data_IF_999559643781
#
_entry.id   IF_999559643781
#
_cell.length_a   1.000
_cell.length_b   1.000
_cell.length_c   1.000
_cell.angle_alpha   90.00
_cell.angle_beta   90.00
_cell.angle_gamma   90.00
#
_symmetry.space_group_name_H-M   'P 1'
#
loop_
_entity.id
_entity.type
_entity.pdbx_description
1 polymer ?
#
# COMPACT_ATOMS: atom_id res chain seq x y z
N UNK A 1 60.50 -41.47 -34.46
CA UNK A 1 59.35 -42.38 -33.37
C UNK A 1 60.04 -42.90 -32.04
N UNK A 2 59.36 -43.59 -31.02
CA UNK A 2 59.86 -43.96 -30.02
C UNK A 2 59.76 -42.97 -29.06
N UNK A 3 58.59 -43.21 -28.12
CA UNK A 3 58.02 -43.38 -26.84
C UNK A 3 59.55 -43.43 -25.74
N UNK A 4 58.97 -43.10 -24.21
CA UNK A 4 59.05 -43.23 -22.97
C UNK A 4 59.41 -41.72 -22.01
N UNK A 5 58.56 -42.02 -21.32
CA UNK A 5 58.64 -41.58 -19.85
C UNK A 5 59.60 -42.73 -18.97
N UNK A 6 60.20 -42.50 -17.40
CA UNK A 6 59.37 -42.04 -16.50
C UNK A 6 60.62 -41.54 -15.48
N UNK A 7 59.82 -42.05 -14.07
CA UNK A 7 60.55 -41.06 -12.70
C UNK A 7 60.13 -39.86 -12.38
N UNK A 8 59.89 -39.54 -11.28
CA UNK A 8 60.36 -40.49 -9.80
C UNK A 8 59.90 -39.81 -8.56
N UNK A 9 59.68 -39.64 -7.63
CA UNK A 9 59.30 -39.12 -6.54
C UNK A 9 60.34 -39.21 -5.08
N UNK A 10 60.26 -37.97 -4.66
CA UNK A 10 60.54 -38.01 -3.27
C UNK A 10 59.31 -36.91 -2.28
N UNK A 11 58.94 -37.42 -1.50
CA UNK A 11 58.09 -36.75 -0.23
C UNK A 11 59.08 -35.24 0.27
N UNK A 12 58.62 -34.22 0.31
CA UNK A 12 58.55 -33.69 1.92
C UNK A 12 57.49 -33.14 2.54
N UNK A 13 57.72 -32.53 3.72
CA UNK A 13 56.45 -31.92 4.66
C UNK A 13 56.04 -30.54 5.18
N UNK A 14 55.08 -30.23 4.84
CA UNK A 14 54.37 -28.54 5.88
C UNK A 14 53.41 -28.42 5.63
N UNK A 15 52.80 -28.28 6.66
CA UNK A 15 51.57 -27.28 6.57
C UNK A 15 50.82 -26.41 5.72
N UNK A 16 49.36 -26.24 5.69
CA UNK A 16 48.55 -25.56 4.74
C UNK A 16 47.40 -25.86 4.06
N UNK A 17 46.68 -26.51 5.62
CA UNK A 17 44.79 -26.76 4.93
C UNK A 17 43.93 -25.39 5.16
N UNK A 18 44.01 -24.38 4.77
CA UNK A 18 42.95 -23.68 4.75
C UNK A 18 42.04 -23.96 3.72
N UNK A 19 40.71 -24.86 4.83
CA UNK A 19 39.38 -24.91 4.69
C UNK A 19 38.79 -23.42 4.36
N UNK A 20 38.60 -22.97 3.35
CA UNK A 20 37.77 -22.20 2.44
C UNK A 20 36.23 -22.38 3.14
N UNK A 21 35.74 -21.56 4.20
CA UNK A 21 34.60 -22.03 4.77
C UNK A 21 33.35 -21.16 3.56
N UNK A 22 32.59 -22.08 2.26
CA UNK A 22 32.02 -21.62 1.47
C UNK A 22 30.51 -21.15 2.18
N UNK A 23 30.20 -19.98 2.00
CA UNK A 23 28.83 -19.05 2.19
C UNK A 23 27.97 -19.84 2.40
N UNK A 24 27.17 -20.47 3.79
CA UNK A 24 26.17 -21.41 3.91
C UNK A 24 24.83 -20.68 2.48
N UNK A 25 24.58 -19.76 2.01
CA UNK A 25 23.54 -19.17 1.35
C UNK A 25 24.18 -18.92 0.11
N UNK A 26 25.62 -19.69 -0.21
CA UNK A 26 26.20 -19.79 -1.73
C UNK A 26 25.50 -20.68 -2.47
N UNK A 27 25.13 -20.25 -4.06
CA UNK A 27 24.29 -21.01 -4.50
C UNK A 27 25.50 -22.42 -4.68
N UNK A 28 26.55 -22.21 -4.95
CA UNK A 28 27.70 -23.27 -5.19
C UNK A 28 27.18 -24.29 -4.28
N UNK A 29 27.62 -24.02 -3.05
CA UNK A 29 27.32 -24.29 -1.57
C UNK A 29 25.61 -25.60 -1.65
N UNK A 30 24.82 -24.82 -1.86
CA UNK A 30 23.46 -25.44 -2.05
C UNK A 30 23.38 -26.49 -3.57
N UNK A 31 23.93 -26.33 -4.40
CA UNK A 31 24.02 -27.47 -5.74
C UNK A 31 25.22 -28.72 -5.14
N UNK A 32 25.95 -28.05 -4.34
CA UNK A 32 26.90 -29.25 -3.79
C UNK A 32 26.16 -30.04 -2.81
N UNK A 33 25.40 -29.53 -1.85
CA UNK A 33 24.60 -30.51 -0.95
C UNK A 33 23.43 -31.22 -2.09
N UNK A 34 22.92 -30.53 -2.77
CA UNK A 34 21.86 -31.04 -3.62
C UNK A 34 22.46 -32.78 -4.59
N UNK A 35 23.57 -32.41 -4.68
CA UNK A 35 24.44 -33.63 -5.76
C UNK A 35 24.78 -34.31 -4.54
N UNK A 36 25.05 -34.25 -3.29
CA UNK A 36 26.01 -35.13 -2.58
C UNK A 36 24.24 -35.87 -1.89
N UNK A 37 23.16 -35.15 -1.90
CA UNK A 37 21.62 -36.00 -1.67
C UNK A 37 22.07 -37.00 -2.73
N UNK A 38 22.35 -37.20 -4.05
CA UNK A 38 21.47 -37.66 -5.09
C UNK A 38 20.31 -37.11 -5.39
N UNK A 39 20.27 -36.12 -5.37
CA UNK A 39 19.12 -35.14 -6.43
C UNK A 39 19.53 -35.01 -7.44
N UNK A 40 17.99 -35.24 -8.47
CA UNK A 40 17.75 -34.65 -9.63
C UNK A 40 18.42 -33.00 -10.12
N UNK A 41 19.43 -32.67 -10.65
CA UNK A 41 19.68 -31.25 -10.17
C UNK A 41 18.89 -30.59 -11.32
N UNK A 42 18.22 -31.17 -12.79
CA UNK A 42 17.59 -30.82 -13.55
C UNK A 42 16.05 -30.54 -13.51
N UNK A 43 15.26 -31.32 -12.83
CA UNK A 43 14.36 -31.54 -12.04
C UNK A 43 14.05 -30.07 -10.93
N UNK A 44 15.28 -30.06 -10.06
CA UNK A 44 14.70 -28.85 -9.25
C UNK A 44 15.11 -27.40 -9.98
N UNK A 45 16.43 -27.23 -11.35
CA UNK A 45 16.25 -26.15 -12.41
C UNK A 45 15.12 -25.83 -12.92
N UNK A 46 14.20 -27.09 -13.16
CA UNK A 46 12.91 -27.04 -13.40
C UNK A 46 11.61 -26.10 -12.91
N UNK A 47 12.02 -25.69 -11.36
CA UNK A 47 11.27 -25.31 -10.32
C UNK A 47 10.01 -26.44 -10.08
N UNK A 48 10.17 -27.95 -10.03
CA UNK A 48 9.06 -28.34 -9.80
C UNK A 48 9.48 -28.91 -7.85
N UNK A 49 10.74 -28.96 -7.73
CA UNK A 49 11.03 -29.33 -6.34
C UNK A 49 11.35 -27.88 -5.23
N UNK A 50 10.44 -26.71 -5.51
CA UNK A 50 10.41 -25.81 -4.46
C UNK A 50 10.10 -26.17 -3.37
N UNK A 51 9.45 -27.37 -2.84
CA UNK A 51 9.07 -26.96 -1.48
C UNK A 51 10.00 -27.95 -0.38
N UNK A 52 11.20 -28.69 -1.16
CA UNK A 52 12.32 -28.64 0.35
C UNK A 52 12.95 -28.10 0.78
N UNK A 53 13.51 -26.95 0.12
CA UNK A 53 14.11 -25.71 0.37
C UNK A 53 13.43 -25.09 1.88
N UNK A 54 12.05 -25.22 2.16
CA UNK A 54 11.53 -25.09 3.01
C UNK A 54 11.70 -25.64 4.54
N UNK A 55 12.15 -26.85 4.28
CA UNK A 55 11.64 -28.16 4.90
C UNK A 55 13.27 -28.14 5.70
N UNK A 56 14.52 -27.93 4.70
CA UNK A 56 15.99 -27.64 5.58
C UNK A 56 15.84 -26.15 6.54
N UNK A 57 15.04 -25.44 6.44
CA UNK A 57 15.20 -24.19 6.88
C UNK A 57 14.72 -24.25 8.04
N UNK A 58 13.98 -25.10 8.78
CA UNK A 58 13.01 -25.35 9.50
C UNK A 58 14.08 -26.21 11.24
N UNK A 59 15.10 -26.85 10.74
CA UNK A 59 15.54 -27.97 11.48
C UNK A 59 17.04 -27.07 11.95
N UNK A 60 16.99 -26.27 12.38
CA UNK A 60 18.24 -25.59 12.81
C UNK A 60 17.85 -24.62 13.84
N UNK A 61 16.97 -23.58 14.43
CA UNK A 61 16.52 -23.34 15.42
C UNK A 61 15.50 -23.68 16.47
N UNK A 62 15.71 -25.32 16.87
CA UNK A 62 14.95 -25.10 18.61
C UNK A 62 16.61 -26.34 19.18
N UNK A 63 17.16 -24.79 19.86
CA UNK A 63 18.04 -25.49 21.01
C UNK A 63 18.87 -23.98 21.46
N UNK A 64 17.69 -23.47 22.25
CA UNK A 64 18.12 -22.33 23.25
C UNK A 64 17.19 -22.29 24.33
N UNK A 65 16.54 -23.43 25.04
CA UNK A 65 15.96 -23.27 26.31
C UNK A 65 16.98 -24.24 27.46
N UNK A 66 17.66 -23.59 28.52
CA UNK A 66 17.95 -23.63 30.13
C UNK A 66 17.84 -22.73 30.63
N UNK A 67 17.47 -22.72 31.82
CA UNK A 67 17.36 -21.69 33.06
C UNK A 67 16.99 -22.72 34.10
N UNK A 68 18.55 -22.45 35.26
CA UNK A 68 18.69 -23.22 36.23
C UNK A 68 17.58 -22.22 37.52
N UNK A 69 16.89 -23.36 38.14
CA UNK A 69 15.96 -23.10 38.90
C UNK A 69 16.43 -23.09 40.41
N UNK A 70 15.88 -21.77 41.30
CA UNK A 70 16.83 -22.05 42.78
C UNK A 70 15.65 -20.84 43.60
N UNK A 71 14.11 -21.47 43.80
CA UNK A 71 13.86 -21.51 44.74
C UNK A 71 13.40 -21.23 46.07
N UNK A 72 12.20 -20.54 46.30
CA UNK A 72 11.68 -20.27 47.50
C UNK A 72 11.82 -19.49 48.59
N UNK A 73 11.05 -18.39 49.05
CA UNK A 73 10.18 -17.87 50.01
C UNK A 73 11.09 -17.98 51.89
N UNK A 74 9.75 -17.73 52.93
CA UNK A 74 8.73 -16.98 52.74
C UNK A 74 8.71 -15.18 53.39
N UNK A 75 7.10 -15.19 53.54
CA UNK A 75 7.30 -13.96 54.09
C UNK A 75 6.78 -13.50 55.60
N UNK A 76 7.21 -12.48 56.18
CA UNK A 76 5.62 -11.92 57.08
C UNK A 76 6.04 -10.31 57.06
N UNK A 77 4.57 -9.39 57.38
CA UNK A 77 3.73 -8.55 57.70
C UNK A 77 4.69 -7.30 58.59
N UNK A 78 3.87 -6.02 58.96
CA UNK A 78 3.38 -4.91 59.39
C UNK A 78 3.65 -3.44 59.81
N UNK A 79 3.28 -2.78 60.00
CA UNK A 79 3.30 -1.17 60.95
C UNK A 79 3.77 -0.26 60.31
N UNK A 80 3.54 0.67 60.87
CA UNK A 80 3.38 2.35 60.42
C UNK A 80 4.41 2.73 60.95
N UNK A 81 5.13 3.90 60.40
CA UNK A 81 5.05 5.48 61.53
C UNK A 81 4.89 6.53 60.54
N UNK A 82 4.55 7.38 60.62
CA UNK A 82 5.11 8.89 60.49
C UNK A 82 5.80 9.33 61.85
N UNK A 83 6.32 10.65 62.39
CA UNK A 83 5.72 12.14 62.19
C UNK A 83 7.05 13.00 62.02
N UNK A 84 6.45 14.28 61.49
CA UNK A 84 7.27 15.50 62.49
C UNK A 84 9.13 15.94 61.75
N UNK A 85 8.78 17.26 61.75
CA UNK A 85 8.21 18.51 61.82
C UNK A 85 9.00 19.74 61.31
N UNK A 86 8.69 20.86 60.74
CA UNK A 86 9.34 22.07 61.01
C UNK A 86 9.87 22.74 59.96
N UNK A 87 9.09 23.51 59.08
CA UNK A 87 9.05 25.15 58.75
C UNK A 87 10.16 26.33 59.63
N UNK A 88 10.48 27.34 59.72
CA UNK A 88 9.91 28.25 58.50
C UNK A 88 11.26 28.90 57.36
N UNK A 89 10.54 29.83 56.68
CA UNK A 89 9.47 30.33 55.88
C UNK A 89 10.11 32.21 55.98
N UNK A 90 9.22 32.60 55.26
CA UNK A 90 8.79 34.59 54.87
C UNK A 90 9.84 34.85 53.88
N UNK A 91 8.81 35.60 52.86
CA UNK A 91 9.22 36.69 52.05
C UNK A 91 9.54 38.24 52.87
N UNK A 92 9.64 39.09 52.53
CA UNK A 92 10.10 39.71 50.98
C UNK A 92 11.27 41.24 51.12
N UNK A 93 11.71 41.42 50.00
CA UNK A 93 12.00 43.13 49.94
C UNK A 93 12.28 43.55 48.69
N UNK A 94 12.23 45.07 48.47
CA UNK A 94 11.46 45.64 47.75
C UNK A 94 12.82 47.28 47.18
N UNK A 95 12.49 47.47 45.95
CA UNK A 95 12.86 48.54 45.30
C UNK A 95 14.30 49.39 45.68
N UNK A 96 15.25 49.72 44.17
CA UNK A 96 15.33 50.98 43.94
C UNK A 96 15.61 51.28 42.80
N UNK A 97 15.94 53.16 42.24
CA UNK A 97 15.57 53.59 41.47
C UNK A 97 16.57 54.58 40.64
N UNK A 98 16.71 54.74 39.27
CA UNK A 98 17.39 56.07 38.30
C UNK A 98 18.79 55.76 37.75
N UNK A 99 19.54 56.24 37.27
CA UNK A 99 18.86 57.63 36.32
C UNK A 99 19.48 58.00 35.08
N UNK A 100 19.32 58.67 34.50
CA UNK A 100 19.70 59.59 33.41
C UNK A 100 20.87 60.58 33.64
N UNK A 101 21.87 61.42 32.88
CA UNK A 101 21.56 62.17 32.16
C UNK A 101 22.14 61.78 30.43
N UNK A 102 21.75 62.30 29.53
CA UNK A 102 22.05 64.32 28.88
C UNK A 102 23.20 64.56 28.97
N UNK A 103 24.21 65.50 27.68
CA UNK A 103 23.44 66.47 27.40
C UNK A 103 24.07 66.84 25.79
N UNK A 104 23.35 67.69 24.89
CA UNK A 104 23.70 68.49 23.49
C UNK A 104 24.23 68.16 22.22
N UNK A 105 24.37 68.63 21.31
CA UNK A 105 22.94 69.68 21.17
C UNK A 105 23.50 70.28 19.33
N UNK A 106 22.20 70.82 18.70
CA UNK A 106 22.42 71.73 17.33
C UNK A 106 22.96 71.52 16.02
N UNK A 107 22.02 71.87 15.19
CA UNK A 107 22.04 72.68 14.15
C UNK A 107 22.85 72.19 12.80
N UNK A 108 22.68 72.86 11.58
CA UNK A 108 21.87 73.25 10.83
C UNK A 108 21.75 73.36 9.17
N UNK A 109 21.41 73.00 8.08
CA UNK A 109 20.92 73.64 6.94
C UNK A 109 22.49 73.22 5.79
N UNK A 110 21.38 72.90 4.86
CA UNK A 110 22.18 73.66 3.15
C UNK A 110 23.78 72.60 2.70
N UNK A 111 23.90 72.56 1.68
CA UNK A 111 23.40 71.96 0.30
C UNK A 111 24.57 71.79 -0.27
N UNK A 112 24.51 71.34 -1.66
CA UNK A 112 23.82 70.75 -3.00
C UNK A 112 24.37 69.71 -4.25
N UNK A 113 23.72 69.44 -4.69
CA UNK A 113 24.09 68.77 -6.28
C UNK A 113 24.46 67.42 -6.71
N UNK A 114 24.45 66.79 -7.33
CA UNK A 114 23.39 66.72 -8.38
C UNK A 114 23.46 65.33 -9.06
N UNK A 115 22.10 65.30 -9.26
CA UNK A 115 21.80 63.54 -10.66
C UNK A 115 22.47 62.31 -10.46
N UNK A 116 21.57 61.37 -11.14
CA UNK A 116 20.83 61.36 -12.31
C UNK A 116 19.14 60.66 -11.89
N UNK A 117 18.49 60.54 -12.49
CA UNK A 117 17.10 60.01 -13.37
C UNK A 117 17.26 59.08 -13.80
N UNK A 118 16.89 57.58 -13.97
CA UNK A 118 14.91 57.58 -14.02
C UNK A 118 14.63 55.70 -13.37
N UNK A 119 13.48 55.25 -13.51
CA UNK A 119 12.59 55.96 -13.57
C UNK A 119 11.31 54.82 -13.15
N UNK A 120 9.95 55.33 -12.86
CA UNK A 120 9.30 54.08 -12.32
C UNK A 120 7.73 54.65 -13.08
N UNK A 121 6.81 53.46 -12.62
CA UNK A 121 5.51 53.86 -13.63
C UNK A 121 5.46 52.17 -14.28
N UNK A 122 4.60 51.50 -14.67
CA UNK A 122 3.07 51.28 -14.40
C UNK A 122 2.10 51.47 -15.66
N UNK A 123 1.55 50.18 -16.33
CA UNK A 123 0.67 50.23 -16.68
C UNK A 123 -0.41 49.13 -16.79
N UNK A 124 -1.06 48.85 -16.41
CA UNK A 124 -2.63 47.91 -16.51
C UNK A 124 -3.31 48.37 -17.65
N UNK A 125 -3.56 47.41 -19.12
CA UNK A 125 -4.65 47.04 -19.60
C UNK A 125 -4.89 45.93 -20.99
N UNK A 126 -5.29 45.15 -21.11
CA UNK A 126 -6.15 44.40 -21.87
C UNK A 126 -5.70 44.53 -24.37
N UNK A 127 -6.01 43.63 -24.85
CA UNK A 127 -6.05 43.46 -26.38
C UNK A 127 -4.69 43.50 -26.80
N UNK A 128 -4.45 42.71 -27.44
CA UNK A 128 -5.22 42.12 -28.94
C UNK A 128 -5.09 40.31 -29.16
N UNK A 129 -5.87 40.24 -30.03
CA UNK A 129 -5.83 38.75 -30.54
C UNK A 129 -5.19 38.56 -32.04
N UNK A 130 -3.93 37.66 -31.87
CA UNK A 130 -3.61 37.08 -33.48
C UNK A 130 -4.03 35.41 -32.86
N UNK A 131 -4.37 34.54 -34.13
CA UNK A 131 -3.83 33.29 -34.15
C UNK A 131 -3.16 33.15 -35.60
N UNK A 132 -2.25 31.63 -36.10
CA UNK A 132 -2.45 31.32 -36.70
C UNK A 132 -2.52 29.61 -36.55
N UNK A 133 -2.77 28.88 -37.50
CA UNK A 133 -2.72 27.26 -37.96
C UNK A 133 -3.75 26.29 -36.61
N UNK A 134 -4.21 26.25 -37.06
CA UNK A 134 -5.22 25.09 -36.98
C UNK A 134 -4.78 23.52 -37.59
N UNK A 135 -3.95 22.89 -36.64
CA UNK A 135 -4.01 21.47 -37.14
C UNK A 135 -4.72 20.53 -35.57
N UNK A 136 -5.66 19.73 -36.46
CA UNK A 136 -6.21 19.07 -35.55
C UNK A 136 -5.72 17.50 -35.43
N UNK A 137 -5.23 17.17 -34.15
CA UNK A 137 -5.02 15.89 -33.77
C UNK A 137 -5.23 15.30 -32.33
N UNK A 138 -6.12 14.11 -32.60
CA UNK A 138 -7.06 13.79 -31.43
C UNK A 138 -7.36 14.10 -29.98
N UNK A 139 -7.88 13.99 -29.42
CA UNK A 139 -8.23 14.09 -27.85
C UNK A 139 -8.08 12.53 -27.48
N UNK A 140 -7.22 12.05 -26.93
CA UNK A 140 -7.12 10.54 -25.86
C UNK A 140 -7.38 11.56 -24.84
N UNK A 141 -8.86 11.41 -24.22
CA UNK A 141 -9.82 10.93 -23.30
C UNK A 141 -9.17 9.82 -22.10
N UNK A 142 -9.16 9.87 -21.07
CA UNK A 142 -8.94 8.70 -20.27
C UNK A 142 -8.53 7.28 -20.61
N UNK A 143 -8.16 6.29 -20.91
CA UNK A 143 -8.33 5.43 -21.70
C UNK A 143 -8.91 3.97 -20.82
N UNK A 144 -10.13 3.80 -21.26
CA UNK A 144 -10.72 2.85 -20.31
C UNK A 144 -10.25 1.76 -21.02
N UNK A 145 -9.94 0.82 -19.59
CA UNK A 145 -9.21 -0.42 -20.30
C UNK A 145 -10.25 -1.60 -20.40
N UNK A 146 -10.20 -2.22 -21.67
CA UNK A 146 -10.84 -3.17 -22.18
C UNK A 146 -10.88 -4.27 -21.64
N UNK A 147 -12.12 -4.31 -20.25
CA UNK A 147 -11.80 -5.29 -19.37
C UNK A 147 -12.63 -7.27 -20.13
N UNK A 148 -12.61 -6.90 -21.26
CA UNK A 148 -13.47 -8.05 -22.08
C UNK A 148 -14.84 -8.18 -21.57
N UNK A 149 -15.47 -9.66 -22.34
CA UNK A 149 -17.04 -9.24 -22.03
C UNK A 149 -17.31 -11.09 -21.09
N UNK A 150 -18.30 -11.01 -20.91
CA UNK A 150 -19.02 -12.75 -20.56
C UNK A 150 -20.12 -12.58 -20.93
N UNK A 151 -19.68 -14.39 -21.65
CA UNK A 151 -21.22 -15.02 -21.86
C UNK A 151 -22.09 -15.63 -21.18
N UNK A 152 -23.11 -15.72 -20.41
CA UNK A 152 -23.48 -16.86 -19.59
C UNK A 152 -25.18 -16.65 -20.10
N UNK A 153 -26.30 -17.63 -19.20
CA UNK A 153 -27.56 -17.78 -19.36
C UNK A 153 -28.32 -17.65 -18.37
N UNK A 154 -29.47 -17.23 -18.06
CA UNK A 154 -30.31 -17.78 -16.85
C UNK A 154 -31.59 -17.41 -16.77
N UNK A 155 -32.11 -18.17 -16.18
CA UNK A 155 -34.21 -18.55 -16.67
C UNK A 155 -34.35 -19.61 -15.27
N UNK A 156 -35.55 -19.36 -15.06
CA UNK A 156 -36.18 -19.77 -13.70
C UNK A 156 -36.97 -21.60 -14.10
N UNK A 157 -36.81 -22.67 -13.40
CA UNK A 157 -38.38 -23.70 -13.67
C UNK A 157 -39.00 -23.13 -12.27
N UNK A 158 -40.44 -23.21 -12.73
CA UNK A 158 -41.51 -22.95 -11.88
C UNK A 158 -41.95 -24.12 -11.20
N UNK A 159 -41.61 -25.24 -11.89
CA UNK A 159 -42.36 -26.70 -11.52
C UNK A 159 -41.12 -27.21 -10.44
N UNK A 160 -39.54 -26.55 -10.44
CA UNK A 160 -38.52 -27.35 -9.94
C UNK A 160 -38.42 -26.75 -8.68
N UNK A 161 -39.09 -25.12 -8.97
CA UNK A 161 -38.73 -23.97 -7.89
C UNK A 161 -36.91 -23.39 -8.28
N UNK A 162 -36.46 -23.57 -9.15
CA UNK A 162 -35.35 -23.54 -9.29
C UNK A 162 -34.88 -22.36 -10.35
N UNK A 163 -33.92 -21.61 -9.84
CA UNK A 163 -32.95 -20.28 -10.84
C UNK A 163 -31.67 -21.20 -11.19
N UNK A 164 -31.50 -21.21 -12.46
CA UNK A 164 -30.63 -22.21 -13.13
C UNK A 164 -29.85 -20.83 -13.60
N UNK A 165 -28.38 -20.63 -13.46
CA UNK A 165 -27.09 -20.00 -13.97
C UNK A 165 -26.64 -20.78 -14.44
N UNK A 166 -26.19 -20.39 -15.91
CA UNK A 166 -25.14 -20.88 -17.00
C UNK A 166 -23.88 -20.42 -17.25
N UNK A 167 -22.36 -20.39 -16.97
CA UNK A 167 -21.69 -19.83 -17.08
C UNK A 167 -20.99 -20.04 -18.55
N UNK A 168 -20.84 -19.31 -19.68
CA UNK A 168 -20.67 -20.10 -20.97
C UNK A 168 -19.67 -19.84 -20.90
N UNK A 169 -19.07 -18.32 -21.74
CA UNK A 169 -17.78 -18.01 -21.71
C UNK A 169 -17.34 -16.61 -21.42
N UNK A 170 -15.60 -16.50 -21.39
CA UNK A 170 -15.28 -15.05 -21.54
C UNK A 170 -14.49 -15.12 -22.91
N UNK A 171 -14.51 -13.67 -23.53
CA UNK A 171 -14.00 -12.89 -24.39
C UNK A 171 -13.00 -12.02 -24.33
N UNK A 172 -11.84 -11.86 -24.88
CA UNK A 172 -11.00 -10.57 -24.95
C UNK A 172 -10.65 -10.31 -23.21
N UNK A 173 -10.26 -11.23 -22.72
CA UNK A 173 -10.01 -10.71 -21.10
C UNK A 173 -8.70 -10.43 -21.15
N UNK A 174 -8.05 -9.01 -20.16
CA UNK A 174 -6.95 -8.56 -20.03
C UNK A 174 -6.51 -9.67 -19.36
N UNK A 175 -4.76 -9.56 -20.16
CA UNK A 175 -3.95 -10.57 -19.29
C UNK A 175 -3.72 -9.65 -18.28
N UNK A 176 -3.60 -10.61 -16.72
CA UNK A 176 -3.03 -9.88 -15.61
C UNK A 176 -1.98 -10.62 -14.93
N UNK A 177 -1.70 -11.27 -15.16
CA UNK A 177 -0.32 -12.44 -15.12
C UNK A 177 1.09 -11.72 -15.68
N UNK A 178 2.14 -11.71 -15.19
CA UNK A 178 3.29 -11.75 -15.91
C UNK A 178 3.61 -11.91 -17.12
N UNK A 179 2.72 -13.60 -17.20
CA UNK A 179 3.39 -14.47 -18.49
C UNK A 179 2.85 -14.18 -20.00
N UNK A 180 1.55 -12.57 -19.95
CA UNK A 180 0.79 -11.82 -21.01
C UNK A 180 -0.75 -12.90 -21.09
N UNK A 181 -0.64 -13.66 -20.00
CA UNK A 181 -1.99 -14.10 -19.97
C UNK A 181 -3.01 -14.10 -18.66
N UNK A 182 -3.83 -14.94 -18.36
CA UNK A 182 -4.85 -15.42 -17.23
C UNK A 182 -5.19 -16.45 -16.90
N UNK A 183 -5.13 -16.83 -15.76
CA UNK A 183 -5.99 -18.15 -14.99
C UNK A 183 -7.43 -17.86 -14.83
N UNK A 184 -8.21 -17.19 -15.67
CA UNK A 184 -9.69 -17.01 -15.26
C UNK A 184 -10.83 -18.04 -14.47
N UNK A 185 -11.23 -17.48 -13.47
CA UNK A 185 -12.68 -17.71 -13.04
C UNK A 185 -13.66 -17.46 -12.93
N UNK A 186 -14.93 -17.52 -12.30
CA UNK A 186 -15.95 -17.13 -11.84
C UNK A 186 -16.98 -16.94 -10.57
N UNK A 187 -16.81 -16.16 -9.93
CA UNK A 187 -17.48 -15.63 -8.99
C UNK A 187 -19.06 -15.33 -9.17
N UNK A 188 -19.59 -16.63 -8.50
CA UNK A 188 -21.37 -16.30 -9.12
C UNK A 188 -22.07 -15.79 -7.35
N UNK A 189 -22.85 -14.90 -7.38
CA UNK A 189 -23.63 -14.40 -6.52
C UNK A 189 -25.28 -13.92 -6.60
N UNK A 190 -26.07 -13.89 -5.67
CA UNK A 190 -27.64 -13.75 -5.62
C UNK A 190 -27.93 -12.52 -4.84
N UNK A 191 -26.83 -11.34 -5.10
CA UNK A 191 -27.17 -10.20 -3.80
C UNK A 191 -28.72 -9.73 -3.45
N UNK A 192 -28.97 -9.58 -2.12
CA UNK A 192 -27.55 -8.91 -1.22
C UNK A 192 -26.88 -10.09 -0.68
N UNK A 193 -27.31 -11.11 -0.86
CA UNK A 193 -26.46 -12.13 -0.04
C UNK A 193 -25.14 -12.12 -0.56
N UNK A 194 -23.88 -12.21 -0.11
CA UNK A 194 -22.76 -12.41 0.08
C UNK A 194 -21.81 -13.04 0.77
N UNK A 195 -22.82 -13.93 1.30
CA UNK A 195 -22.11 -15.25 2.13
C UNK A 195 -21.80 -15.95 0.96
N UNK A 196 -22.92 -16.96 0.52
CA UNK A 196 -23.50 -17.81 -0.30
C UNK A 196 -22.74 -17.53 -1.61
N UNK A 197 -21.29 -18.14 -2.30
CA UNK A 197 -20.99 -17.92 -3.17
C UNK A 197 -20.87 -19.20 -3.98
N UNK A 198 -21.03 -18.97 -5.39
CA UNK A 198 -20.71 -20.34 -6.23
C UNK A 198 -18.99 -19.90 -7.42
N UNK A 199 -18.26 -20.91 -7.40
CA UNK A 199 -17.20 -20.60 -8.42
C UNK A 199 -17.45 -21.66 -9.27
N UNK A 200 -16.39 -20.85 -10.74
CA UNK A 200 -16.59 -22.01 -11.92
C UNK A 200 -14.97 -22.67 -11.80
N UNK A 201 -14.70 -23.43 -12.29
CA UNK A 201 -13.09 -23.98 -12.64
C UNK A 201 -12.32 -22.51 -13.17
N UNK A 202 -11.13 -22.97 -13.10
CA UNK A 202 -10.40 -21.92 -13.03
C UNK A 202 -9.75 -22.50 -14.81
N UNK A 203 -9.44 -21.94 -15.74
CA UNK A 203 -9.43 -22.19 -16.87
C UNK A 203 -7.48 -21.48 -17.30
N UNK A 204 -6.68 -22.24 -16.87
CA UNK A 204 -5.25 -22.06 -16.97
C UNK A 204 -4.90 -20.83 -18.52
N UNK A 205 -4.05 -19.77 -18.54
CA UNK A 205 -3.69 -19.26 -19.25
C UNK A 205 -4.32 -19.18 -20.97
N UNK A 206 -5.80 -18.53 -20.59
CA UNK A 206 -6.67 -18.32 -21.71
C UNK A 206 -7.67 -16.79 -21.25
N UNK A 207 -7.01 -16.56 -22.12
CA UNK A 207 -7.82 -15.12 -22.57
C UNK A 207 -9.70 -15.07 -22.72
N UNK A 208 -9.55 -16.04 -23.72
CA UNK A 208 -10.98 -16.58 -23.98
C UNK A 208 -11.69 -18.03 -23.25
N UNK A 209 -11.94 -17.97 -22.10
CA UNK A 209 -12.16 -19.24 -21.40
C UNK A 209 -13.67 -19.56 -21.58
N UNK A 210 -13.44 -20.90 -22.07
CA UNK A 210 -14.93 -21.58 -22.02
C UNK A 210 -15.04 -22.69 -20.84
N UNK A 211 -16.51 -22.20 -19.79
CA UNK A 211 -16.26 -22.75 -19.02
C UNK A 211 -17.52 -23.87 -19.21
N UNK A 212 -18.64 -23.57 -20.19
CA UNK A 212 -20.05 -24.20 -19.76
C UNK A 212 -20.56 -24.53 -18.36
N UNK A 213 -20.23 -24.11 -17.50
CA UNK A 213 -20.53 -24.86 -16.14
C UNK A 213 -22.01 -23.95 -15.71
N UNK A 214 -22.88 -25.26 -15.24
CA UNK A 214 -23.68 -24.62 -15.15
C UNK A 214 -24.14 -24.95 -13.22
N UNK A 215 -25.18 -24.21 -12.56
CA UNK A 215 -25.27 -23.68 -11.48
C UNK A 215 -26.90 -23.59 -10.77
N UNK A 216 -27.31 -24.24 -9.76
CA UNK A 216 -28.67 -24.48 -9.46
C UNK A 216 -28.63 -23.51 -8.12
N UNK A 217 -30.13 -22.70 -7.84
CA UNK A 217 -30.41 -22.57 -6.71
C UNK A 217 -31.64 -22.72 -6.75
N UNK A 218 -32.20 -24.27 -5.86
CA UNK A 218 -33.03 -25.16 -6.37
C UNK A 218 -33.51 -24.65 -4.93
N UNK A 219 -35.00 -25.13 -5.03
CA UNK A 219 -36.29 -24.33 -3.89
C UNK A 219 -36.37 -23.61 -3.19
N UNK A 220 -35.47 -21.91 -3.94
CA UNK A 220 -35.39 -20.51 -3.97
C UNK A 220 -36.72 -20.27 -4.76
N UNK A 221 -37.89 -19.64 -3.61
CA UNK A 221 -39.55 -19.26 -4.49
C UNK A 221 -39.10 -18.27 -5.54
N UNK A 222 -39.62 -18.07 -6.46
CA UNK A 222 -40.09 -16.64 -7.51
C UNK A 222 -39.78 -15.34 -7.30
N UNK A 223 -41.20 -14.80 -6.19
CA UNK A 223 -41.26 -14.17 -5.60
C UNK A 223 -39.60 -13.40 -4.97
N UNK A 224 -39.10 -14.36 -4.36
CA UNK A 224 -37.46 -13.79 -3.43
C UNK A 224 -36.56 -13.93 -4.68
N UNK A 225 -36.53 -14.84 -5.83
CA UNK A 225 -35.53 -14.50 -6.97
C UNK A 225 -35.96 -13.33 -7.59
N UNK A 226 -36.99 -12.86 -7.85
CA UNK A 226 -37.03 -11.68 -8.60
C UNK A 226 -36.86 -10.03 -7.76
N UNK A 227 -36.06 -10.28 -6.25
CA UNK A 227 -35.79 -9.32 -5.64
C UNK A 227 -34.44 -9.38 -5.40
N UNK A 228 -33.56 -10.57 -6.34
CA UNK A 228 -31.70 -10.57 -6.32
C UNK A 228 -31.77 -9.67 -7.70
N UNK A 229 -30.34 -9.69 -6.99
CA UNK A 229 -29.41 -8.73 -8.63
C UNK A 229 -28.60 -9.95 -8.68
N UNK A 230 -28.35 -10.76 -9.79
CA UNK A 230 -27.19 -11.45 -10.47
C UNK A 230 -26.08 -10.83 -10.17
N UNK A 231 -25.12 -10.99 -9.71
CA UNK A 231 -23.44 -10.56 -9.38
C UNK A 231 -22.81 -11.60 -10.25
N UNK A 232 -21.60 -11.24 -10.59
CA UNK A 232 -21.13 -11.96 -11.37
C UNK A 232 -19.53 -11.63 -11.91
N UNK A 233 -18.31 -11.93 -10.90
CA UNK A 233 -17.06 -11.46 -10.80
C UNK A 233 -15.91 -12.43 -11.20
N UNK A 234 -15.24 -11.75 -12.44
CA UNK A 234 -14.19 -12.44 -13.29
C UNK A 234 -13.22 -11.80 -12.64
N UNK A 235 -11.84 -13.10 -12.37
CA UNK A 235 -10.76 -12.96 -11.30
C UNK A 235 -9.82 -13.56 -12.44
N UNK A 236 -8.68 -13.23 -12.38
CA UNK A 236 -7.76 -14.32 -12.66
C UNK A 236 -7.14 -15.07 -11.10
N UNK A 237 -6.74 -16.13 -11.17
CA UNK A 237 -6.30 -17.05 -10.58
C UNK A 237 -5.08 -17.14 -10.01
N UNK A 238 -4.71 -16.80 -8.81
CA UNK A 238 -3.33 -16.50 -8.45
C UNK A 238 -2.72 -17.62 -7.28
N UNK A 239 -1.80 -18.50 -7.58
CA UNK A 239 -1.14 -19.60 -6.39
C UNK A 239 -0.48 -18.87 -5.16
N UNK A 240 -0.16 -17.86 -5.38
CA UNK A 240 0.85 -17.85 -4.23
C UNK A 240 0.63 -16.67 -3.72
N UNK A 241 -0.17 -15.08 -4.34
CA UNK A 241 -0.60 -14.00 -3.69
C UNK A 241 -2.04 -14.07 -4.16
N UNK A 242 -3.00 -12.94 -4.15
CA UNK A 242 -4.49 -12.95 -4.03
C UNK A 242 -4.68 -13.06 -5.79
N UNK A 243 -6.12 -13.95 -6.12
CA UNK A 243 -6.93 -13.90 -7.19
C UNK A 243 -7.08 -12.10 -7.37
N UNK A 244 -6.55 -12.36 -8.49
CA UNK A 244 -6.54 -10.31 -9.21
C UNK A 244 -8.01 -10.16 -10.05
N UNK A 245 -8.96 -9.23 -9.12
CA UNK A 245 -10.09 -9.09 -10.57
C UNK A 245 -9.58 -7.88 -11.44
N UNK A 246 -10.49 -9.07 -12.55
CA UNK A 246 -10.36 -8.71 -13.93
C UNK A 246 -11.94 -7.77 -14.27
N UNK A 247 -12.85 -8.31 -14.09
CA UNK A 247 -14.12 -7.27 -13.98
C UNK A 247 -15.67 -8.07 -13.17
N UNK A 248 -16.33 -6.91 -13.53
CA UNK A 248 -17.44 -7.80 -12.87
C UNK A 248 -18.97 -7.10 -13.65
N UNK A 249 -20.30 -7.99 -13.56
CA UNK A 249 -21.23 -7.87 -14.17
C UNK A 249 -22.57 -7.90 -13.40
N UNK A 250 -23.87 -7.10 -13.26
CA UNK A 250 -24.31 -6.97 -12.15
C UNK A 250 -25.77 -7.02 -13.24
N UNK A 251 -26.75 -7.65 -12.98
CA UNK A 251 -28.28 -7.50 -13.55
C UNK A 251 -29.17 -8.56 -12.32
N UNK A 252 -29.96 -6.95 -12.23
CA UNK A 252 -31.27 -7.30 -11.72
C UNK A 252 -32.37 -7.80 -11.81
N UNK A 253 -32.77 -9.20 -11.22
CA UNK A 253 -33.35 -10.09 -11.83
C UNK A 253 -35.35 -10.08 -12.27
N UNK A 254 -35.61 -8.76 -11.39
CA UNK A 254 -37.37 -8.75 -12.05
C UNK A 254 -37.24 -7.51 -13.15
N UNK A 255 -35.63 -7.58 -14.25
CA UNK A 255 -35.95 -7.06 -14.98
C UNK A 255 -35.76 -8.04 -16.23
N UNK A 256 -35.67 -9.39 -15.84
CA UNK A 256 -35.83 -10.54 -16.97
C UNK A 256 -36.61 -11.48 -16.85
N UNK A 257 -37.49 -11.37 -18.18
CA UNK A 257 -38.21 -12.75 -17.98
C UNK A 257 -37.65 -14.17 -18.08
N UNK A 258 -37.93 -14.54 -16.73
CA UNK A 258 -36.76 -15.53 -16.85
C UNK A 258 -37.66 -17.32 -16.70
N UNK A 259 -39.11 -17.12 -17.39
CA UNK A 259 -40.16 -18.03 -17.67
C UNK A 259 -38.99 -19.03 -19.10
N UNK A 260 -38.37 -17.88 -19.65
CA UNK A 260 -37.24 -18.86 -20.77
C UNK A 260 -36.19 -18.75 -20.45
N UNK A 261 -34.74 -19.48 -20.41
CA UNK A 261 -33.90 -19.37 -20.28
C UNK A 261 -32.53 -18.65 -21.45
N UNK A 262 -32.97 -17.47 -20.95
CA UNK A 262 -32.17 -16.13 -21.67
C UNK A 262 -30.52 -16.40 -21.64
N UNK A 263 -29.99 -16.19 -23.21
CA UNK A 263 -28.93 -16.06 -23.13
C UNK A 263 -28.28 -14.24 -23.21
N UNK A 264 -27.04 -14.08 -22.27
CA UNK A 264 -27.04 -12.89 -23.12
C UNK A 264 -25.01 -12.36 -22.73
N UNK A 265 -24.36 -11.41 -23.15
CA UNK A 265 -23.45 -11.19 -23.61
C UNK A 265 -23.41 -9.64 -22.75
N UNK A 266 -22.37 -9.51 -21.60
CA UNK A 266 -22.10 -8.30 -21.28
C UNK A 266 -20.69 -8.12 -21.16
N UNK A 267 -20.19 -6.97 -21.77
CA UNK A 267 -19.20 -6.40 -21.25
C UNK A 267 -18.75 -6.35 -19.99
N UNK A 268 -17.44 -6.48 -19.24
CA UNK A 268 -16.93 -6.55 -17.85
C UNK A 268 -16.24 -4.68 -18.22
N UNK A 269 -17.32 -4.66 -16.47
CA UNK A 269 -17.44 -3.26 -15.65
C UNK A 269 -15.93 -3.62 -14.93
N UNK A 270 -14.79 -2.62 -14.49
CA UNK A 270 -13.90 -2.31 -13.79
C UNK A 270 -14.84 -2.94 -12.28
N UNK A 271 -14.13 -4.43 -11.81
CA UNK A 271 -14.58 -4.54 -10.70
C UNK A 271 -15.02 -3.22 -9.83
N UNK A 272 -15.66 -3.29 -9.05
CA UNK A 272 -16.07 -2.18 -7.87
C UNK A 272 -14.89 -2.72 -6.89
N UNK A 273 -13.75 -2.14 -6.56
CA UNK A 273 -12.48 -3.10 -6.41
C UNK A 273 -11.82 -3.18 -4.68
N UNK A 274 -13.46 -3.78 -4.42
CA UNK A 274 -14.08 -3.86 -3.11
C UNK A 274 -13.96 -2.10 -2.46
N UNK A 275 -14.43 -1.53 -3.45
CA UNK A 275 -14.53 0.02 -3.41
C UNK A 275 -16.12 0.33 -2.52
N UNK A 276 -16.12 -0.80 -1.58
CA UNK A 276 -16.48 0.27 0.21
C UNK A 276 -14.95 1.05 0.42
N UNK A 277 -15.59 1.74 1.34
CA UNK A 277 -13.66 2.56 1.72
C UNK A 277 -13.24 1.74 2.07
N UNK A 278 -11.75 2.16 1.56
CA UNK A 278 -10.59 1.19 2.20
C UNK A 278 -10.02 1.16 3.14
N UNK A 279 -10.83 1.94 4.29
CA UNK A 279 -10.74 3.17 5.05
C UNK A 279 -9.98 4.56 4.73
N UNK A 280 -10.23 5.45 5.91
CA UNK A 280 -9.52 6.86 6.20
C UNK A 280 -8.30 6.71 7.13
N UNK A 281 -7.81 7.76 6.80
CA UNK A 281 -6.29 8.09 7.77
C UNK A 281 -6.38 9.67 7.80
N UNK A 282 -6.27 9.63 9.27
CA UNK A 282 -6.14 11.23 9.88
C UNK A 282 -4.74 11.44 9.60
N UNK A 283 -3.90 12.41 8.94
CA UNK A 283 -3.10 12.71 8.65
C UNK A 283 -3.27 14.13 9.45
N UNK A 284 -2.62 14.88 9.88
CA UNK A 284 -1.80 16.60 10.01
C UNK A 284 -0.57 16.92 9.67
N UNK A 285 -0.27 18.08 9.02
CA UNK A 285 0.03 18.75 8.41
C UNK A 285 0.58 20.35 9.16
N UNK A 286 1.80 20.25 9.24
CA UNK A 286 2.35 21.71 9.69
C UNK A 286 3.94 22.50 8.69
N UNK A 287 3.57 23.34 8.54
CA UNK A 287 4.65 23.76 7.47
C UNK A 287 5.26 24.96 8.49
N UNK A 288 6.80 24.85 8.76
CA UNK A 288 7.58 26.12 9.08
C UNK A 288 8.46 26.65 8.17
N UNK A 289 7.90 27.34 7.52
CA UNK A 289 9.23 28.35 6.20
C UNK A 289 10.54 28.93 6.85
N UNK A 290 10.30 29.49 8.49
CA UNK A 290 11.74 29.80 8.69
C UNK A 290 12.60 28.98 9.08
N UNK A 291 12.11 27.13 9.71
CA UNK A 291 13.51 26.55 9.32
C UNK A 291 13.17 25.36 8.34
N UNK A 292 12.77 25.78 7.27
CA UNK A 292 12.28 24.82 5.72
C UNK A 292 11.81 23.34 5.78
N UNK A 293 10.82 23.52 6.85
CA UNK A 293 10.43 21.95 7.38
C UNK A 293 8.92 21.54 7.77
N UNK A 294 8.40 20.76 7.20
CA UNK A 294 6.84 20.32 6.72
C UNK A 294 6.55 18.84 7.91
N UNK A 295 6.16 18.83 9.01
CA UNK A 295 5.84 17.79 9.40
C UNK A 295 4.88 17.56 9.07
N UNK A 296 4.92 15.67 8.93
CA UNK A 296 3.81 15.22 8.46
C UNK A 296 3.14 13.94 10.10
N UNK A 297 2.30 14.40 10.39
CA UNK A 297 1.95 13.22 11.66
C UNK A 297 0.62 12.44 11.41
N UNK A 298 0.79 11.18 11.48
CA UNK A 298 0.52 10.07 10.97
C UNK A 298 -0.75 9.73 12.52
N UNK A 299 -1.99 9.87 12.78
CA UNK A 299 -2.68 10.30 13.80
C UNK A 299 -3.40 9.11 13.61
N UNK A 300 -4.15 8.27 12.89
CA UNK A 300 -5.06 7.46 13.20
C UNK A 300 -5.32 6.82 12.43
N UNK A 301 -5.71 5.74 11.54
CA UNK A 301 -7.02 5.37 10.92
C UNK A 301 -8.21 4.50 11.74
N UNK A 302 -9.10 4.61 10.33
CA UNK A 302 -10.80 4.04 10.33
C UNK A 302 -10.72 3.16 9.43
N UNK A 303 -11.98 2.48 9.84
CA UNK A 303 -12.41 1.29 8.89
C UNK A 303 -11.43 0.66 7.64
N UNK A 304 -10.22 0.80 7.79
CA UNK A 304 -9.52 0.06 6.87
C UNK A 304 -9.66 -1.15 6.61
N UNK A 305 -9.37 -1.32 5.30
CA UNK A 305 -9.99 -2.82 4.39
C UNK A 305 -8.74 -3.90 5.06
N UNK A 306 -9.73 -5.21 5.42
CA UNK A 306 -9.21 -6.07 5.90
C UNK A 306 -7.82 -6.90 4.40
N UNK A 307 -7.01 -7.34 4.72
CA UNK A 307 -5.78 -7.66 3.98
C UNK A 307 -5.73 -9.16 4.43
N UNK A 308 -5.55 -9.21 5.59
CA UNK A 308 -6.12 -10.87 5.80
C UNK A 308 -6.93 -11.54 5.70
N UNK A 309 -6.51 -13.01 5.49
CA UNK A 309 -7.48 -14.27 5.21
C UNK A 309 -8.30 -14.21 6.57
N UNK A 310 -7.93 -14.10 7.39
CA UNK A 310 -8.91 -13.65 8.96
C UNK A 310 -9.52 -12.75 9.14
N UNK A 311 -9.19 -11.74 8.00
CA UNK A 311 -10.86 -10.50 8.17
C UNK A 311 -10.06 -9.50 9.30
N UNK A 312 -8.90 -9.19 9.11
CA UNK A 312 -7.93 -8.17 9.77
C UNK A 312 -7.07 -7.87 8.86
N UNK A 313 -6.37 -6.63 9.55
CA UNK A 313 -4.93 -6.61 9.12
C UNK A 313 -3.71 -6.36 9.95
N UNK A 314 -2.55 -5.78 10.07
CA UNK A 314 -1.47 -5.86 10.25
C UNK A 314 -0.53 -4.51 10.27
N UNK A 315 -1.53 -3.51 10.02
CA UNK A 315 -1.05 -2.39 9.38
C UNK A 315 -0.07 -1.20 10.25
N UNK A 316 0.90 -0.82 8.77
CA UNK A 316 1.53 0.24 9.39
C UNK A 316 1.63 1.16 8.08
N UNK A 317 2.03 2.57 8.19
CA UNK A 317 2.22 3.78 6.87
C UNK A 317 3.49 3.90 6.79
N UNK A 318 4.12 3.74 5.02
CA UNK A 318 5.08 4.51 5.01
C UNK A 318 4.84 6.05 4.42
N UNK A 319 5.62 6.85 4.90
CA UNK A 319 5.63 8.47 4.81
C UNK A 319 6.81 8.40 3.59
N UNK A 320 6.59 8.49 1.74
CA UNK A 320 7.78 9.26 1.40
C UNK A 320 7.83 10.64 0.65
N UNK A 321 8.88 11.21 0.84
CA UNK A 321 9.28 12.99 0.58
C UNK A 321 9.37 12.19 -0.67
N UNK A 322 8.49 13.20 -2.24
CA UNK A 322 9.09 13.40 -3.14
C UNK A 322 9.22 14.62 -3.82
N UNK A 323 10.59 15.09 -4.86
CA UNK A 323 11.07 16.23 -5.67
C UNK A 323 11.03 15.43 -6.72
N UNK A 324 9.85 16.24 -7.56
CA UNK A 324 9.79 16.01 -8.87
C UNK A 324 9.23 14.23 -9.04
N UNK A 325 9.34 13.85 -9.63
CA UNK A 325 9.69 11.85 -9.58
C UNK A 325 10.36 11.51 -9.00
N UNK A 326 11.13 12.19 -8.54
CA UNK A 326 12.86 11.45 -7.37
C UNK A 326 12.03 11.23 -6.14
N UNK A 327 12.05 10.13 -5.31
CA UNK A 327 12.10 9.69 -4.03
C UNK A 327 13.45 9.88 -3.22
N UNK A 328 13.46 11.20 -2.36
CA UNK A 328 14.16 11.64 -1.53
C UNK A 328 14.18 11.23 -0.27
N UNK A 329 13.43 11.01 0.89
CA UNK A 329 13.29 10.34 2.04
C UNK A 329 12.00 9.85 2.40
N UNK A 330 12.28 8.58 3.14
CA UNK A 330 11.47 7.35 3.85
C UNK A 330 11.18 7.21 4.69
N UNK A 331 10.34 7.36 5.81
CA UNK A 331 9.92 7.23 7.07
C UNK A 331 8.85 6.23 7.34
N UNK A 332 8.85 5.56 8.60
CA UNK A 332 7.50 4.58 8.69
C UNK A 332 7.29 4.56 9.61
N UNK A 333 5.64 4.35 10.09
CA UNK A 333 5.24 3.95 11.53
C UNK A 333 5.54 2.56 11.85
N UNK A 334 5.19 2.29 13.24
CA UNK A 334 5.60 1.21 13.94
C UNK A 334 4.20 0.20 13.38
N UNK A 335 4.24 -1.04 13.32
CA UNK A 335 3.19 -2.39 12.79
C UNK A 335 2.44 -2.21 13.89
N UNK A 336 0.88 -1.94 13.48
CA UNK A 336 -0.05 -2.35 15.17
C UNK A 336 -0.52 -3.76 14.43
N UNK A 337 -0.52 -5.07 15.21
CA UNK A 337 -1.61 -6.20 14.79
C UNK A 337 -2.50 -6.24 14.85
N UNK A 338 -3.06 -6.77 13.85
CA UNK A 338 -4.89 -7.34 13.99
C UNK A 338 -5.57 -6.48 14.51
N UNK A 339 -5.48 -5.23 13.37
CA UNK A 339 -6.27 -3.80 13.75
C UNK A 339 -6.81 -3.14 12.42
N UNK A 340 -8.00 -3.11 12.49
CA UNK A 340 -8.60 -1.94 11.40
C UNK A 340 -9.22 -0.61 11.78
N UNK A 341 -8.77 -0.07 13.05
CA UNK A 341 -8.96 1.28 13.53
C UNK A 341 -7.31 1.76 14.25
N UNK A 342 -5.65 1.59 13.29
CA UNK A 342 -5.11 1.74 14.15
C UNK A 342 -4.85 3.35 14.67
N UNK A 343 -4.37 3.51 15.90
CA UNK A 343 -3.94 4.88 16.21
C UNK A 343 -2.76 4.77 16.19
N UNK A 344 -1.34 5.54 15.68
CA UNK A 344 0.00 5.81 15.68
C UNK A 344 0.17 6.95 16.49
N UNK A 345 -0.25 8.14 16.50
CA UNK A 345 0.12 9.11 16.90
C UNK A 345 1.68 9.66 16.73
N UNK A 346 2.65 9.39 15.49
CA UNK A 346 3.46 9.16 15.34
C UNK A 346 4.28 10.80 13.90
N UNK A 347 4.78 11.82 14.17
CA UNK A 347 5.25 12.93 13.57
C UNK A 347 6.73 12.61 12.41
N UNK A 348 6.48 13.04 11.30
CA UNK A 348 7.88 12.90 10.84
C UNK A 348 8.57 14.33 9.96
N UNK A 349 9.08 14.89 10.64
CA UNK A 349 9.63 16.01 10.28
C UNK A 349 10.23 16.01 9.07
N UNK A 350 10.48 16.14 7.94
CA UNK A 350 10.97 16.30 6.31
C UNK A 350 11.43 17.98 5.83
N UNK A 351 12.76 17.63 5.69
CA UNK A 351 13.20 19.36 4.98
C UNK A 351 13.25 19.41 3.49
N UNK A 352 12.32 20.62 3.58
CA UNK A 352 11.47 21.15 2.23
C UNK A 352 11.59 22.61 2.29
N UNK A 353 13.65 22.83 1.50
CA UNK A 353 12.97 24.44 1.33
C UNK A 353 12.17 25.30 0.71
N UNK A 354 12.00 26.47 0.76
CA UNK A 354 10.73 27.02 0.75
C UNK A 354 10.73 27.14 -1.62
N UNK A 355 11.81 26.89 -2.09
CA UNK A 355 11.98 26.73 -3.52
C UNK A 355 11.58 25.27 -3.72
N UNK A 356 11.97 24.37 -3.52
CA UNK A 356 11.36 22.92 -3.68
C UNK A 356 9.72 22.77 -3.33
N UNK A 357 9.48 23.64 -2.50
CA UNK A 357 7.98 23.54 -2.16
C UNK A 357 6.88 23.18 -2.93
N UNK A 358 7.04 23.93 -4.43
CA UNK A 358 6.16 23.92 -5.39
C UNK A 358 6.05 22.52 -6.17
N UNK A 359 7.10 21.64 -6.04
CA UNK A 359 7.72 20.41 -6.62
C UNK A 359 7.78 19.52 -6.13
N UNK A 360 7.42 19.53 -4.68
CA UNK A 360 7.50 18.52 -3.52
C UNK A 360 5.98 17.78 -3.81
N UNK A 361 6.03 16.40 -3.45
CA UNK A 361 5.12 15.95 -2.92
C UNK A 361 5.23 14.76 -1.80
N UNK A 362 4.14 14.54 -0.96
CA UNK A 362 4.07 13.49 -0.09
C UNK A 362 3.57 12.24 -0.20
N UNK A 363 3.94 11.09 -0.39
CA UNK A 363 3.26 10.18 -0.69
C UNK A 363 2.86 9.42 0.76
N UNK A 364 1.52 8.94 1.47
CA UNK A 364 1.53 8.43 1.81
C UNK A 364 1.46 7.07 1.92
N UNK A 365 1.23 5.78 2.30
CA UNK A 365 0.72 4.39 2.03
C UNK A 365 0.81 3.81 2.98
N UNK A 366 -0.41 3.02 3.35
CA UNK A 366 -0.87 2.40 4.48
C UNK A 366 -1.09 0.97 3.61
N UNK A 367 0.05 0.02 4.51
CA UNK A 367 0.55 -1.32 4.10
C UNK A 367 -0.02 -2.26 5.20
N UNK A 368 -0.73 -3.22 4.74
CA UNK A 368 -0.26 -4.88 5.96
C UNK A 368 0.91 -5.24 5.64
N UNK A 369 1.55 -5.91 6.94
CA UNK A 369 2.13 -6.42 7.34
C UNK A 369 1.94 -7.90 6.93
N UNK A 370 1.97 -8.64 5.96
CA UNK A 370 2.01 -10.37 5.98
C UNK A 370 3.20 -10.84 6.70
N UNK A 371 3.08 -11.82 7.23
CA UNK A 371 3.95 -12.88 7.54
C UNK A 371 4.78 -13.80 6.98
N UNK A 372 4.07 -13.96 5.96
CA UNK A 372 4.59 -15.44 5.02
C UNK A 372 4.50 -14.84 3.48
N UNK A 373 4.17 -13.82 3.10
CA UNK A 373 3.13 -13.41 1.89
C UNK A 373 3.91 -11.85 1.61
N UNK A 374 3.92 -11.36 0.73
CA UNK A 374 4.31 -9.83 0.38
C UNK A 374 3.70 -8.95 0.42
N UNK A 375 3.91 -8.08 1.78
CA UNK A 375 3.15 -6.76 2.09
C UNK A 375 1.90 -6.53 1.25
N UNK A 376 1.11 -6.36 1.73
CA UNK A 376 -0.05 -5.65 1.06
C UNK A 376 -0.75 -4.58 0.93
N UNK A 377 -0.33 -3.70 -0.24
CA UNK A 377 -1.29 -2.16 0.35
C UNK A 377 -2.63 -2.13 0.31
N UNK A 378 -2.54 -1.45 1.58
CA UNK A 378 -4.44 -1.33 1.99
C UNK A 378 -4.35 0.09 0.73
N UNK A 379 -3.67 1.05 0.96
CA UNK A 379 -4.02 2.46 -0.30
C UNK A 379 -3.31 3.15 0.10
N UNK A 380 -3.04 4.54 -0.95
CA UNK A 380 -2.34 5.61 -0.71
C UNK A 380 -3.59 6.40 -0.48
N UNK A 381 -2.37 8.05 0.03
CA UNK A 381 -2.91 9.53 -0.21
C UNK A 381 -1.80 10.09 -0.77
N UNK A 382 -2.04 11.20 -1.74
CA UNK A 382 -1.38 12.07 -2.33
C UNK A 382 -1.12 13.37 -2.18
N UNK A 383 -0.04 13.70 -1.43
CA UNK A 383 -0.64 15.59 -0.58
C UNK A 383 0.67 16.21 -1.31
N UNK A 384 -0.20 17.10 -2.29
CA UNK A 384 0.87 17.98 -3.51
C UNK A 384 -0.40 18.82 -4.58
N UNK A 385 -0.04 20.55 -4.85
CA UNK A 385 -0.72 21.22 -5.68
C UNK A 385 -0.99 20.28 -6.79
N UNK A 386 -0.63 19.13 -7.45
CA UNK A 386 -0.97 18.22 -8.20
C UNK A 386 -1.99 17.26 -7.95
N UNK A 387 -2.36 17.02 -6.90
CA UNK A 387 -3.54 16.05 -6.26
C UNK A 387 -5.04 16.07 -6.33
N UNK A 388 -5.41 15.32 -5.76
CA UNK A 388 -7.00 15.64 -5.75
C UNK A 388 -7.43 16.32 -5.11
N UNK A 389 -9.10 17.01 -4.94
CA UNK A 389 -9.54 18.54 -4.12
C UNK A 389 -9.31 18.29 -2.60
N UNK A 390 -9.82 16.93 -2.09
CA UNK A 390 -8.95 17.12 -0.81
C UNK A 390 -7.63 16.94 -0.11
N UNK A 391 -6.99 16.69 -0.81
CA UNK A 391 -5.44 16.87 -1.10
C UNK A 391 -4.80 18.07 -1.19
N UNK A 392 -5.45 18.66 -2.51
CA UNK A 392 -5.22 20.17 -2.56
C UNK A 392 -5.19 21.23 -1.42
N UNK A 393 -7.00 21.17 -1.20
CA UNK A 393 -7.07 21.57 -0.07
C UNK A 393 -6.19 21.65 0.99
N UNK A 394 -5.55 20.88 1.32
CA UNK A 394 -5.39 20.17 2.84
C UNK A 394 -3.95 20.98 2.67
N UNK A 395 -3.36 20.80 1.34
CA UNK A 395 -1.95 21.43 0.91
C UNK A 395 -1.87 22.80 1.20
N UNK A 396 -2.92 23.01 0.64
CA UNK A 396 -3.12 24.51 0.61
C UNK A 396 -3.18 25.12 1.80
N UNK A 397 -4.42 24.51 3.16
CA UNK A 397 -4.29 24.91 4.45
C UNK A 397 -3.25 24.94 4.91
N UNK A 398 -2.29 23.83 4.82
CA UNK A 398 -0.79 23.89 5.22
C UNK A 398 -0.21 25.39 5.43
N UNK A 399 0.04 25.52 3.81
CA UNK A 399 0.86 26.50 3.52
C UNK A 399 0.20 27.83 3.34
N UNK A 400 -1.34 27.80 4.19
CA UNK A 400 -1.69 29.54 4.26
C UNK A 400 -1.92 29.48 5.68
N UNK A 401 -1.45 28.47 6.52
CA UNK A 401 -1.64 28.59 7.99
C UNK A 401 -0.45 28.04 8.53
N UNK A 402 1.50 28.63 8.12
CA UNK A 402 2.38 28.69 8.61
C UNK A 402 2.27 28.55 9.99
N UNK A 403 3.28 27.22 10.13
CA UNK A 403 3.56 26.38 11.76
C UNK A 403 2.22 26.60 12.85
N UNK A 404 1.26 26.41 12.05
CA UNK A 404 -0.55 26.01 12.57
C UNK A 404 -0.36 24.25 11.74
N UNK A 405 -0.88 23.36 12.67
CA UNK A 405 -1.11 21.94 12.50
C UNK A 405 -2.72 22.13 11.73
N UNK A 406 -2.13 21.80 10.76
CA UNK A 406 -3.79 21.51 9.84
C UNK A 406 -4.05 19.38 9.87
N UNK A 407 -4.98 19.60 10.45
CA UNK A 407 -5.66 17.73 10.55
C UNK A 407 -6.77 17.72 9.48
N UNK A 408 -6.59 16.65 8.77
CA UNK A 408 -7.53 16.25 8.04
C UNK A 408 -7.55 15.26 7.89
N UNK A 409 -8.89 14.31 7.87
CA UNK A 409 -9.56 12.94 7.28
C UNK A 409 -9.18 12.51 5.58
N UNK A 410 -8.56 11.53 4.98
CA UNK A 410 -8.31 11.40 3.87
C UNK A 410 -8.61 10.04 3.25
N UNK A 411 -9.49 9.40 2.68
CA UNK A 411 -9.78 8.26 1.85
C UNK A 411 -8.77 7.48 1.40
N UNK A 412 -8.12 6.36 1.58
CA UNK A 412 -7.69 5.60 1.30
C UNK A 412 -8.30 5.35 -0.44
N UNK A 413 -7.19 5.74 -1.39
CA UNK A 413 -7.19 5.28 -2.93
C UNK A 413 -6.40 4.10 -3.35
N UNK A 414 -6.77 3.24 -4.19
CA UNK A 414 -5.72 2.03 -4.43
C UNK A 414 -3.95 2.26 -4.94
#
# INVERSE_FOLDING_TARGET
GVRGSPAGASRHRGTGAGRSRSNPGSWDHMMEQIRHRGLDVKSFLEGKMVVLSLAIGLAEQDDFANLPDLQEAPANKENETTPEKRTPGNKPGSNSRGQTPDESGRRQGHEANSSVSDMANSATSDMLMLSPGSEEDEHEGPVCEKLGRIQFSVGYSFQDSTLTVKILKGQDLPAKDFSGTSDPFVKIYLLPDKKHKLETKVKRKNLNPHWNETFLFEGFPYEKVVQRTLYLQVLDYDRFSRNDPIGEVSIPLNKLDLANMQTFWKELKPCSDGSGSRGDLLVSLCYNPTANTITVSIIKARNLKAMDIGGTSDPYVKVWLMHKDKRVEKKKTVVMKRCLNPVFNESFPFDVPAHVLRETTIIITVMDKDRLSRNDVIGKIYLSWKSGPAEVKHWKDMISHPRSAVAQWHSLKA
#
